data_IF_028667686895
#
_entry.id   IF_028667686895
#
_cell.length_a   1.000
_cell.length_b   1.000
_cell.length_c   1.000
_cell.angle_alpha   90.00
_cell.angle_beta   90.00
_cell.angle_gamma   90.00
#
_symmetry.space_group_name_H-M   'P 1'
#
loop_
_entity.id
_entity.type
_entity.pdbx_description
1 polymer ?
#
# COMPACT_ATOMS: atom_id res chain seq x y z
N UNK A 1 5.19 32.47 60.36
CA UNK A 1 4.46 31.55 61.67
C UNK A 1 4.01 30.31 61.12
N UNK A 2 4.49 29.32 60.64
CA UNK A 2 4.63 27.83 61.01
C UNK A 2 3.13 27.40 60.39
N UNK A 3 2.83 26.12 59.65
CA UNK A 3 3.72 25.23 59.27
C UNK A 3 2.80 24.09 58.21
N UNK A 4 3.81 23.54 57.49
CA UNK A 4 3.32 22.86 56.48
C UNK A 4 3.36 21.26 57.20
N UNK A 5 1.55 20.95 56.96
CA UNK A 5 1.42 19.17 57.13
C UNK A 5 1.18 19.12 55.94
N UNK A 6 2.05 17.63 55.64
CA UNK A 6 2.00 17.39 54.42
C UNK A 6 0.77 16.32 53.81
N UNK A 7 0.86 16.71 52.82
CA UNK A 7 -0.07 16.05 51.59
C UNK A 7 0.54 14.73 51.09
N UNK A 8 1.06 14.17 51.49
CA UNK A 8 2.16 12.83 50.79
C UNK A 8 1.41 12.09 51.35
N UNK A 9 0.22 11.13 51.95
CA UNK A 9 -0.34 9.98 52.34
C UNK A 9 -0.96 9.47 51.26
N UNK A 10 -0.27 9.22 50.00
CA UNK A 10 -0.98 8.32 49.06
C UNK A 10 -1.29 6.59 49.84
N UNK A 11 -2.47 6.63 50.06
CA UNK A 11 -3.01 5.61 49.83
C UNK A 11 -2.31 4.35 48.78
N UNK A 12 -1.21 3.41 49.07
CA UNK A 12 -0.28 2.78 48.36
C UNK A 12 -0.63 1.51 47.84
N UNK A 13 -1.96 1.54 47.85
CA UNK A 13 -3.13 -0.36 47.36
C UNK A 13 -3.48 -0.12 46.01
N UNK A 14 -3.42 0.72 44.99
CA UNK A 14 -4.02 0.28 44.11
C UNK A 14 -3.28 1.11 42.93
N UNK A 15 -1.71 0.97 43.06
CA UNK A 15 -1.08 1.71 41.31
C UNK A 15 -1.55 0.85 40.54
N UNK A 16 -2.89 0.98 39.68
CA UNK A 16 -3.27 0.32 38.33
C UNK A 16 -2.71 1.64 37.58
N UNK A 17 -1.74 0.21 36.69
CA UNK A 17 -0.74 0.89 35.30
C UNK A 17 -2.28 1.96 34.25
N UNK A 18 -1.67 3.37 33.85
CA UNK A 18 -2.24 3.97 32.67
C UNK A 18 -1.13 3.15 32.02
N UNK A 19 -2.01 2.73 31.33
CA UNK A 19 -1.33 2.69 29.79
C UNK A 19 -1.12 4.11 28.88
N UNK A 20 0.26 4.50 28.87
CA UNK A 20 0.27 5.47 28.22
C UNK A 20 0.69 5.08 26.54
N UNK A 21 -0.52 5.32 25.76
CA UNK A 21 -0.71 5.02 24.07
C UNK A 21 0.71 6.13 24.16
N UNK A 22 1.63 5.85 23.13
CA UNK A 22 2.78 6.17 22.92
C UNK A 22 2.18 7.33 22.66
N UNK A 23 3.80 8.30 22.85
CA UNK A 23 4.01 10.02 22.76
C UNK A 23 3.56 10.46 21.41
N UNK A 24 2.23 10.01 20.56
CA UNK A 24 1.57 10.74 19.72
C UNK A 24 2.18 11.94 19.62
N UNK A 25 3.27 12.79 19.48
CA UNK A 25 3.77 14.26 19.25
C UNK A 25 3.22 14.75 17.62
N UNK A 26 2.33 15.86 18.39
CA UNK A 26 1.35 16.09 17.24
C UNK A 26 2.56 17.08 16.32
N UNK A 27 2.27 16.86 14.66
CA UNK A 27 3.48 16.65 13.64
C UNK A 27 3.32 18.39 13.42
N UNK A 28 4.04 19.20 12.92
CA UNK A 28 3.93 20.61 12.95
C UNK A 28 2.62 20.87 11.81
N UNK A 29 1.92 21.84 12.32
CA UNK A 29 0.35 22.38 11.54
C UNK A 29 0.47 22.53 9.95
N UNK A 30 -0.18 21.87 9.62
CA UNK A 30 -0.29 21.47 8.03
C UNK A 30 -1.82 21.73 7.89
N UNK A 31 -2.12 22.44 6.85
CA UNK A 31 -3.51 22.60 6.39
C UNK A 31 -4.32 20.96 5.84
N UNK A 32 -5.02 20.55 6.72
CA UNK A 32 -5.55 19.43 6.17
C UNK A 32 -6.93 19.69 5.13
N UNK A 33 -7.29 19.23 4.28
CA UNK A 33 -8.15 19.63 2.96
C UNK A 33 -8.09 18.42 2.00
N UNK A 34 -9.58 17.99 1.73
CA UNK A 34 -9.72 17.26 0.74
C UNK A 34 -10.72 17.99 0.16
N UNK A 35 -10.79 17.51 -1.57
CA UNK A 35 -11.31 18.13 -2.65
C UNK A 35 -12.34 17.01 -3.72
N UNK A 36 -13.47 17.13 -3.22
CA UNK A 36 -13.81 16.09 -4.17
C UNK A 36 -14.69 16.42 -5.08
N UNK A 37 -14.54 15.93 -6.11
CA UNK A 37 -15.24 16.56 -7.38
C UNK A 37 -15.64 15.30 -7.99
N UNK A 38 -16.72 14.61 -8.22
CA UNK A 38 -16.99 13.37 -9.77
C UNK A 38 -18.49 13.12 -9.45
N UNK A 39 -19.34 13.46 -10.37
CA UNK A 39 -20.22 12.63 -11.21
C UNK A 39 -21.35 13.92 -10.86
N UNK A 40 -22.34 13.81 -11.99
CA UNK A 40 -23.54 14.17 -11.96
C UNK A 40 -24.13 15.77 -11.54
N UNK A 41 -22.68 16.93 -11.63
CA UNK A 41 -22.79 18.06 -11.09
C UNK A 41 -22.97 18.08 -10.10
N UNK A 42 -22.54 17.72 -8.95
CA UNK A 42 -21.82 17.92 -7.17
C UNK A 42 -20.69 17.88 -7.50
N UNK A 43 -19.69 18.75 -6.15
CA UNK A 43 -18.36 19.16 -5.67
C UNK A 43 -18.75 19.39 -4.40
N UNK A 44 -17.87 18.92 -3.31
CA UNK A 44 -17.71 19.51 -2.19
C UNK A 44 -16.19 19.62 -1.76
N UNK A 45 -15.62 20.64 -1.25
CA UNK A 45 -14.51 20.72 -0.74
C UNK A 45 -14.49 20.54 0.95
N UNK A 46 -13.89 19.98 1.64
CA UNK A 46 -13.99 19.92 2.69
C UNK A 46 -12.43 19.94 3.30
N UNK A 47 -12.24 20.73 4.21
CA UNK A 47 -10.74 21.31 5.17
C UNK A 47 -10.88 21.80 6.45
N UNK A 48 -9.66 21.47 7.37
CA UNK A 48 -9.43 21.34 8.49
C UNK A 48 -8.70 22.61 8.48
N UNK A 49 -8.50 23.21 9.52
CA UNK A 49 -7.17 24.67 9.33
C UNK A 49 -5.92 23.70 10.26
N UNK A 50 -5.87 22.27 10.81
CA UNK A 50 -4.53 21.34 11.02
C UNK A 50 -5.37 19.94 11.14
N UNK A 51 -4.08 19.06 11.46
CA UNK A 51 -4.26 17.65 11.26
C UNK A 51 -3.79 17.21 12.24
N UNK A 52 -3.48 17.91 13.60
CA UNK A 52 -3.32 17.67 14.63
C UNK A 52 -4.16 18.75 16.18
N UNK A 53 -4.52 17.85 17.10
CA UNK A 53 -5.42 18.38 18.23
C UNK A 53 -5.19 17.48 19.19
N UNK A 54 -5.37 18.29 20.31
CA UNK A 54 -5.31 17.74 21.80
C UNK A 54 -6.82 17.78 21.93
N UNK A 55 -6.94 16.03 23.57
CA UNK A 55 -8.49 15.76 23.73
C UNK A 55 -9.19 17.50 24.21
N UNK A 56 -10.22 17.23 24.07
CA UNK A 56 -10.88 18.50 24.69
C UNK A 56 -10.81 19.49 23.55
N UNK A 57 -9.76 19.70 22.69
CA UNK A 57 -10.08 20.98 21.89
C UNK A 57 -11.48 20.62 20.81
N UNK A 58 -11.86 21.87 20.42
CA UNK A 58 -12.41 21.90 19.39
C UNK A 58 -12.20 22.15 17.69
N UNK A 59 -12.23 21.05 16.93
CA UNK A 59 -12.17 21.10 15.69
C UNK A 59 -13.12 22.29 15.28
N UNK A 60 -12.60 22.88 13.84
CA UNK A 60 -13.18 24.11 13.03
C UNK A 60 -13.36 23.61 11.79
N UNK A 61 -14.24 22.60 11.38
CA UNK A 61 -14.48 21.85 9.67
C UNK A 61 -14.78 22.98 8.82
N UNK A 62 -14.30 23.66 8.04
CA UNK A 62 -14.86 24.16 6.86
C UNK A 62 -15.36 23.64 5.41
N UNK A 63 -16.35 23.41 4.78
CA UNK A 63 -16.73 22.74 3.74
C UNK A 63 -17.21 23.80 2.46
N UNK A 64 -17.45 23.57 1.41
CA UNK A 64 -18.18 24.21 0.29
C UNK A 64 -18.58 22.86 -0.35
N UNK A 65 -19.84 23.22 -0.74
CA UNK A 65 -20.92 22.55 -1.11
C UNK A 65 -21.46 22.81 -2.79
N UNK A 66 -21.38 22.26 -3.21
CA UNK A 66 -21.50 23.09 -5.12
C UNK A 66 -22.44 22.22 -5.88
N UNK A 67 -23.69 22.45 -5.86
CA UNK A 67 -24.67 21.47 -6.34
C UNK A 67 -25.15 22.14 -7.50
N UNK A 68 -24.32 21.74 -8.77
CA UNK A 68 -24.42 21.94 -9.98
C UNK A 68 -25.59 21.19 -10.74
N UNK A 69 -26.34 20.26 -10.16
CA UNK A 69 -27.55 19.32 -10.02
C UNK A 69 -28.88 20.29 -10.44
N UNK A 70 -30.03 19.80 -10.90
CA UNK A 70 -30.99 19.95 -11.26
C UNK A 70 -31.83 19.04 -9.95
N UNK A 71 -31.29 18.44 -8.80
CA UNK A 71 -32.13 18.17 -7.74
C UNK A 71 -31.63 18.33 -6.63
N UNK A 72 -32.10 18.05 -5.52
CA UNK A 72 -31.82 18.67 -4.44
C UNK A 72 -30.79 18.24 -3.50
N UNK A 73 -30.11 18.37 -2.66
CA UNK A 73 -29.35 17.69 -1.53
C UNK A 73 -30.21 18.15 -0.01
N UNK A 74 -30.99 16.09 0.37
CA UNK A 74 -32.16 16.41 1.37
C UNK A 74 -30.78 16.98 2.48
N UNK A 75 -30.16 16.00 2.38
CA UNK A 75 -28.94 16.34 4.31
C UNK A 75 -27.66 16.24 4.03
N UNK A 76 -27.25 17.68 4.02
CA UNK A 76 -25.19 17.52 4.30
C UNK A 76 -25.36 17.63 6.06
N UNK A 77 -24.10 16.83 6.19
CA UNK A 77 -23.67 16.75 7.49
C UNK A 77 -22.14 16.12 8.07
N UNK A 78 -21.37 16.84 8.64
CA UNK A 78 -20.05 16.48 9.15
C UNK A 78 -20.26 15.62 10.21
N UNK A 79 -19.69 14.52 10.07
CA UNK A 79 -19.50 13.43 11.50
C UNK A 79 -18.03 13.53 12.11
N UNK A 80 -17.95 13.41 13.42
CA UNK A 80 -16.65 13.00 13.71
C UNK A 80 -17.29 11.58 14.27
N UNK A 81 -15.78 10.74 14.35
CA UNK A 81 -16.03 9.45 14.20
C UNK A 81 -14.81 8.64 14.32
N UNK A 82 -14.56 8.00 15.98
CA UNK A 82 -13.95 7.83 16.91
C UNK A 82 -13.85 5.98 16.15
N UNK A 83 -12.70 5.82 15.48
CA UNK A 83 -12.49 4.58 15.47
C UNK A 83 -11.55 3.52 16.27
N UNK A 84 -12.07 2.13 17.05
CA UNK A 84 -11.38 1.93 18.00
C UNK A 84 -11.12 0.63 16.84
N UNK A 85 -9.53 0.27 16.66
CA UNK A 85 -9.18 -0.74 16.38
C UNK A 85 -8.87 -1.33 17.01
N UNK A 86 -9.43 -2.86 17.90
CA UNK A 86 -8.56 -3.76 18.92
C UNK A 86 -7.82 -4.85 18.35
N UNK A 87 -6.71 -4.95 18.79
CA UNK A 87 -6.13 -6.46 18.10
C UNK A 87 -5.80 -7.04 19.15
N UNK A 88 -6.44 -8.23 19.17
CA UNK A 88 -6.34 -9.38 19.93
C UNK A 88 -5.53 -10.29 19.34
N UNK A 89 -4.42 -10.93 20.32
CA UNK A 89 -3.65 -11.73 19.97
C UNK A 89 -4.10 -12.82 21.06
N UNK A 90 -4.68 -14.18 20.48
CA UNK A 90 -4.84 -15.01 21.42
C UNK A 90 -3.91 -16.32 20.40
N UNK A 91 -2.83 -17.15 20.95
CA UNK A 91 -2.36 -18.26 20.37
C UNK A 91 -2.46 -18.55 18.99
N UNK A 92 -1.25 -17.57 18.39
CA UNK A 92 -1.03 -17.77 16.93
C UNK A 92 -2.04 -17.06 15.72
N UNK A 93 -3.14 -17.11 15.87
CA UNK A 93 -3.89 -15.99 15.43
C UNK A 93 -4.15 -14.38 15.55
N UNK A 94 -4.12 -13.54 14.96
CA UNK A 94 -4.44 -12.08 15.12
C UNK A 94 -5.28 -11.76 14.14
N UNK A 95 -6.50 -11.37 15.03
CA UNK A 95 -7.65 -10.85 14.94
C UNK A 95 -8.34 -9.20 15.00
N UNK A 96 -8.46 -8.64 13.85
CA UNK A 96 -8.35 -7.08 14.15
C UNK A 96 -9.54 -6.60 14.18
N UNK A 97 -10.67 -6.07 15.10
CA UNK A 97 -12.33 -5.41 15.16
C UNK A 97 -11.97 -4.07 14.73
N UNK A 98 -12.74 -3.64 14.17
CA UNK A 98 -12.59 -1.97 13.96
C UNK A 98 -14.09 -1.78 14.60
N UNK A 99 -14.45 -0.84 15.50
CA UNK A 99 -15.44 -0.37 16.42
C UNK A 99 -15.55 0.97 16.24
N UNK A 100 -16.33 1.12 15.11
CA UNK A 100 -16.56 2.74 14.87
C UNK A 100 -17.69 3.50 15.24
N UNK A 101 -17.61 4.44 16.63
CA UNK A 101 -18.47 5.00 17.19
C UNK A 101 -18.74 6.52 16.67
N UNK A 102 -19.51 7.12 16.35
CA UNK A 102 -20.28 8.37 16.29
C UNK A 102 -20.13 9.07 17.20
N UNK A 103 -19.25 9.98 17.27
CA UNK A 103 -19.04 11.03 18.65
C UNK A 103 -20.21 11.99 18.79
N UNK A 104 -19.82 13.09 17.63
CA UNK A 104 -21.04 14.06 17.46
C UNK A 104 -21.29 14.37 15.96
N UNK A 105 -22.01 14.90 15.66
CA UNK A 105 -22.56 15.17 14.20
C UNK A 105 -23.43 16.89 14.03
N UNK A 106 -22.49 17.75 13.12
CA UNK A 106 -23.58 19.05 12.77
C UNK A 106 -24.30 18.69 11.57
N UNK A 107 -25.03 18.74 11.70
CA UNK A 107 -26.31 18.79 10.44
C UNK A 107 -26.67 19.94 9.60
N UNK A 108 -26.58 20.20 8.28
CA UNK A 108 -27.33 21.50 7.80
C UNK A 108 -28.53 21.16 7.41
N UNK A 109 -29.63 22.17 6.94
CA UNK A 109 -30.35 21.98 6.07
C UNK A 109 -30.29 21.50 4.28
N UNK A 110 -31.26 21.22 3.76
CA UNK A 110 -30.79 20.87 2.25
C UNK A 110 -30.20 22.00 1.55
N UNK A 111 -29.57 21.52 0.84
CA UNK A 111 -29.21 22.56 -0.60
C UNK A 111 -29.97 22.26 -1.92
N UNK A 112 -30.76 23.58 -2.34
CA UNK A 112 -31.46 23.40 -3.49
C UNK A 112 -30.50 23.12 -4.49
N UNK A 113 -31.53 22.47 -5.60
CA UNK A 113 -30.72 22.14 -7.12
C UNK A 113 -29.83 23.55 -7.96
N UNK A 114 -28.96 23.87 -8.03
CA UNK A 114 -27.98 24.75 -8.84
C UNK A 114 -27.93 25.84 -7.75
N UNK A 115 -27.42 25.33 -6.39
CA UNK A 115 -26.91 26.23 -5.28
C UNK A 115 -25.51 25.88 -4.92
N UNK A 116 -25.36 26.83 -3.76
CA UNK A 116 -24.19 26.51 -3.18
C UNK A 116 -24.19 26.91 -1.74
N UNK A 117 -23.69 25.78 -0.68
CA UNK A 117 -23.44 25.90 0.83
C UNK A 117 -22.06 26.48 1.18
N UNK A 118 -21.74 26.98 1.97
CA UNK A 118 -20.50 27.41 2.77
C UNK A 118 -20.77 26.94 3.92
N UNK A 119 -20.15 26.20 4.91
CA UNK A 119 -19.96 25.76 5.92
C UNK A 119 -18.56 26.47 6.68
N UNK A 120 -19.15 27.37 7.38
CA UNK A 120 -17.81 27.90 8.53
C UNK A 120 -18.32 28.04 9.87
N UNK A 121 -17.36 28.44 10.40
CA UNK A 121 -17.40 28.75 11.89
C UNK A 121 -18.27 27.95 13.23
N UNK A 122 -18.77 26.77 12.56
CA UNK A 122 -19.27 25.67 13.24
C UNK A 122 -17.67 24.78 13.85
N UNK A 123 -18.03 23.93 15.38
CA UNK A 123 -17.23 23.50 16.31
C UNK A 123 -17.37 21.95 16.19
N UNK A 124 -16.59 20.80 16.37
CA UNK A 124 -17.03 19.69 16.87
C UNK A 124 -15.69 19.79 17.52
N UNK A 125 -16.42 19.11 19.25
CA UNK A 125 -15.66 18.92 20.45
C UNK A 125 -15.08 17.36 20.18
N UNK A 126 -13.54 17.43 20.37
CA UNK A 126 -13.56 16.17 20.73
C UNK A 126 -13.23 15.87 22.26
N UNK A 127 -13.90 15.04 21.97
CA UNK A 127 -13.98 14.09 23.82
C UNK A 127 -13.07 14.06 24.42
N UNK A 128 -13.19 14.52 25.64
CA UNK A 128 -12.04 13.94 26.64
C UNK A 128 -11.72 12.31 25.88
N UNK A 129 -10.40 12.16 25.87
CA UNK A 129 -10.09 10.82 26.13
C UNK A 129 -10.38 9.94 27.59
N UNK A 130 -11.20 9.16 27.16
CA UNK A 130 -11.84 8.11 28.58
C UNK A 130 -10.46 7.72 29.03
N UNK A 131 -10.40 8.05 30.61
CA UNK A 131 -9.34 7.02 31.21
C UNK A 131 -9.04 5.76 30.77
N UNK A 132 -8.14 5.22 30.20
CA UNK A 132 -7.57 4.11 29.35
C UNK A 132 -7.70 2.67 30.39
N UNK A 133 -9.01 2.34 30.34
CA UNK A 133 -9.07 0.75 30.41
C UNK A 133 -8.86 -0.30 29.18
N UNK A 134 -8.04 0.30 28.42
CA UNK A 134 -8.23 -0.66 27.30
C UNK A 134 -7.10 -1.52 27.06
N UNK A 135 -7.18 -2.59 26.83
CA UNK A 135 -6.15 -3.60 26.65
C UNK A 135 -5.20 -3.14 25.68
N UNK A 136 -3.88 -3.84 25.81
CA UNK A 136 -2.48 -3.54 25.18
C UNK A 136 -2.43 -3.16 23.98
N UNK A 137 -3.34 -3.62 23.15
CA UNK A 137 -2.94 -3.28 21.69
C UNK A 137 -4.81 -2.67 21.08
N UNK A 138 -4.41 -1.61 21.29
CA UNK A 138 -5.98 -0.73 21.09
C UNK A 138 -5.29 0.40 20.13
N UNK A 139 -5.73 0.71 18.81
CA UNK A 139 -5.50 1.97 18.47
C UNK A 139 -6.72 3.05 17.81
N UNK A 140 -6.52 3.91 18.40
CA UNK A 140 -7.67 5.01 18.32
C UNK A 140 -7.60 5.97 17.50
N UNK A 141 -8.09 5.91 16.38
CA UNK A 141 -8.12 7.16 14.87
C UNK A 141 -9.40 8.19 15.32
N UNK A 142 -9.07 8.95 14.83
CA UNK A 142 -10.76 9.62 15.03
C UNK A 142 -10.43 10.62 13.38
N UNK A 143 -11.66 10.44 12.85
CA UNK A 143 -11.78 11.05 11.22
C UNK A 143 -13.27 11.71 11.27
N UNK A 144 -13.11 12.81 11.17
CA UNK A 144 -14.29 14.01 10.82
C UNK A 144 -14.07 13.62 9.12
N UNK A 145 -15.31 13.37 8.87
CA UNK A 145 -15.95 12.93 7.58
C UNK A 145 -17.17 14.07 7.21
N UNK A 146 -17.41 14.98 6.23
CA UNK A 146 -18.65 15.82 5.59
C UNK A 146 -19.40 14.36 4.70
N UNK A 147 -20.31 14.31 4.61
CA UNK A 147 -21.65 13.28 3.93
C UNK A 147 -22.39 14.47 3.28
N UNK A 148 -22.39 13.94 1.96
CA UNK A 148 -23.72 15.11 1.02
C UNK A 148 -24.31 13.50 1.14
N UNK A 149 -25.92 13.98 1.06
CA UNK A 149 -26.78 13.09 0.44
C UNK A 149 -28.12 13.69 -0.51
N UNK A 150 -27.59 13.18 -1.81
CA UNK A 150 -28.60 13.71 -2.82
C UNK A 150 -30.02 13.38 -2.48
N UNK A 151 -31.33 14.07 -3.08
CA UNK A 151 -32.94 13.12 -3.07
C UNK A 151 -32.65 11.95 -4.30
N UNK A 152 -32.92 11.09 -3.51
CA UNK A 152 -33.44 9.63 -3.75
C UNK A 152 -32.06 8.77 -4.57
N UNK A 153 -32.14 7.48 -4.92
CA UNK A 153 -31.41 6.13 -4.78
C UNK A 153 -30.12 6.77 -4.93
N UNK A 154 -29.61 7.73 -5.22
CA UNK A 154 -28.35 7.90 -5.54
C UNK A 154 -26.97 7.75 -4.34
N UNK A 155 -25.96 7.62 -5.20
CA UNK A 155 -24.81 7.31 -4.43
C UNK A 155 -23.98 8.83 -3.58
N UNK A 156 -24.33 8.04 -2.38
CA UNK A 156 -23.67 9.22 -0.85
C UNK A 156 -22.36 9.19 -1.19
N UNK A 157 -21.87 11.02 -1.28
CA UNK A 157 -20.63 11.08 -1.17
C UNK A 157 -20.19 11.73 0.12
N UNK A 158 -19.10 10.93 0.10
CA UNK A 158 -18.63 11.19 1.56
C UNK A 158 -16.67 11.30 1.34
N UNK A 159 -16.42 12.34 2.33
CA UNK A 159 -14.65 12.99 2.69
C UNK A 159 -14.21 13.04 3.68
N UNK A 160 -13.58 11.86 3.62
CA UNK A 160 -12.65 11.34 4.97
C UNK A 160 -11.84 12.42 5.45
N UNK A 161 -11.62 13.39 6.12
CA UNK A 161 -9.96 13.82 6.92
C UNK A 161 -9.73 13.16 8.27
N UNK A 162 -8.07 12.20 8.46
CA UNK A 162 -7.93 11.90 9.31
C UNK A 162 -7.38 13.37 10.33
N UNK A 163 -7.95 12.87 11.48
CA UNK A 163 -7.02 14.09 12.79
C UNK A 163 -6.00 13.20 13.67
N UNK A 164 -5.33 13.79 13.91
CA UNK A 164 -4.33 13.20 14.70
C UNK A 164 -4.72 13.66 16.09
N UNK A 165 -5.01 13.40 17.35
CA UNK A 165 -5.22 13.69 19.07
C UNK A 165 -4.15 13.40 19.59
N UNK A 166 -3.76 13.97 20.23
CA UNK A 166 -1.81 13.35 21.33
C UNK A 166 -1.57 14.53 22.02
N UNK A 167 -0.53 14.44 22.49
CA UNK A 167 0.33 15.51 22.94
C UNK A 167 1.25 16.81 22.61
N UNK A 168 0.75 18.22 22.63
CA UNK A 168 1.61 19.24 21.87
C UNK A 168 3.22 18.54 22.52
N UNK A 169 4.47 19.05 21.13
CA UNK A 169 5.78 18.61 21.80
C UNK A 169 6.00 19.79 23.27
N UNK A 170 7.12 18.90 23.37
CA UNK A 170 8.09 19.68 25.36
C UNK A 170 8.41 21.00 24.57
N UNK A 171 8.43 21.51 24.07
CA UNK A 171 9.34 23.25 23.66
C UNK A 171 8.76 23.75 23.06
N UNK A 172 8.20 25.06 23.95
CA UNK A 172 7.20 26.09 23.45
C UNK A 172 8.15 26.97 22.87
N UNK A 173 9.44 27.36 23.01
CA UNK A 173 10.04 28.78 22.81
C UNK A 173 11.73 29.04 22.65
N UNK A 174 12.18 28.11 21.31
CA UNK A 174 13.23 29.20 20.82
C UNK A 174 12.84 30.56 20.43
N UNK A 175 13.27 31.90 21.01
CA UNK A 175 12.53 33.23 20.80
C UNK A 175 13.25 33.64 19.79
N UNK A 176 12.95 33.60 18.17
CA UNK A 176 12.80 34.94 17.08
C UNK A 176 12.19 35.80 17.59
N UNK A 177 12.88 37.09 18.44
CA UNK A 177 12.55 37.84 18.05
C UNK A 177 12.45 39.09 17.31
N UNK A 178 10.90 39.83 17.54
CA UNK A 178 10.56 40.80 16.44
C UNK A 178 11.75 41.57 16.17
N UNK A 179 12.08 42.16 14.79
CA UNK A 179 12.49 43.17 13.91
C UNK A 179 11.22 43.78 13.36
N UNK A 180 10.60 44.49 13.61
CA UNK A 180 9.30 45.04 12.53
C UNK A 180 9.44 45.37 11.04
N UNK A 181 9.12 44.61 10.29
CA UNK A 181 8.52 45.33 8.89
C UNK A 181 7.41 45.07 8.84
N UNK A 182 5.98 46.12 8.22
CA UNK A 182 4.85 45.40 7.75
C UNK A 182 4.56 44.49 6.68
N UNK A 183 3.39 44.03 6.81
CA UNK A 183 2.65 43.08 6.05
C UNK A 183 2.98 43.28 4.59
N UNK A 184 3.96 42.72 3.80
CA UNK A 184 3.43 43.06 1.87
C UNK A 184 1.74 42.75 1.83
N UNK A 185 1.07 43.03 1.15
CA UNK A 185 -0.36 42.59 0.84
C UNK A 185 -0.14 41.27 -0.50
N UNK A 186 -0.29 40.47 -0.38
CA UNK A 186 -0.74 39.25 -1.04
C UNK A 186 -1.19 40.08 -2.55
N UNK A 187 -0.21 40.28 -4.05
CA UNK A 187 -0.92 40.24 -5.19
C UNK A 187 -0.42 38.80 -5.83
N UNK A 188 -1.58 38.36 -6.60
CA UNK A 188 -1.48 37.30 -7.36
C UNK A 188 -0.93 36.79 -8.53
N UNK A 189 -0.35 35.97 -8.84
CA UNK A 189 0.62 35.05 -10.47
C UNK A 189 1.74 35.02 -10.24
N UNK A 190 2.64 34.37 -10.87
CA UNK A 190 2.20 33.02 -11.63
C UNK A 190 3.36 32.03 -11.64
N UNK A 191 3.11 30.82 -12.18
CA UNK A 191 3.87 29.52 -12.32
C UNK A 191 4.71 29.55 -12.20
N UNK A 192 5.94 29.02 -12.14
CA UNK A 192 7.46 28.68 -12.18
C UNK A 192 7.33 27.10 -11.47
N UNK A 193 7.81 26.27 -12.21
CA UNK A 193 8.18 24.56 -12.49
C UNK A 193 9.46 24.53 -11.21
N UNK A 194 8.86 23.73 -10.32
CA UNK A 194 10.05 23.14 -9.64
C UNK A 194 9.92 21.71 -9.11
N UNK A 195 11.01 20.86 -9.23
CA UNK A 195 11.04 19.36 -9.38
C UNK A 195 10.80 18.62 -8.19
N UNK A 196 10.26 19.70 -7.04
CA UNK A 196 10.57 18.61 -5.52
C UNK A 196 9.63 18.25 -5.55
N UNK A 197 8.36 18.65 -5.70
CA UNK A 197 6.89 17.95 -5.53
C UNK A 197 6.46 17.00 -6.64
N UNK A 198 7.68 16.26 -7.71
CA UNK A 198 7.54 15.09 -8.22
C UNK A 198 8.10 13.64 -7.81
N UNK A 199 9.02 13.99 -6.69
CA UNK A 199 9.82 12.67 -5.72
C UNK A 199 8.68 12.75 -4.39
N UNK A 200 7.82 13.11 -4.23
CA UNK A 200 7.13 13.27 -2.87
C UNK A 200 5.64 12.13 -3.54
N UNK A 201 4.92 13.23 -4.75
CA UNK A 201 4.11 12.16 -5.23
C UNK A 201 4.10 10.99 -5.68
N UNK A 202 5.53 10.78 -6.50
CA UNK A 202 5.70 9.32 -6.95
C UNK A 202 6.03 8.24 -5.99
N UNK A 203 6.68 8.91 -4.42
CA UNK A 203 7.05 7.85 -3.30
C UNK A 203 5.55 7.31 -2.46
N UNK A 204 4.08 7.91 -2.70
CA UNK A 204 2.67 7.62 -1.99
C UNK A 204 2.58 7.27 -2.76
N UNK A 205 2.35 7.18 -4.32
CA UNK A 205 1.82 6.20 -5.52
C UNK A 205 1.99 4.99 -5.44
N UNK A 206 3.74 4.51 -5.58
CA UNK A 206 4.27 3.15 -5.52
C UNK A 206 3.82 2.77 -4.27
N UNK A 207 3.96 3.05 -2.73
CA UNK A 207 3.38 2.78 -1.56
C UNK A 207 2.06 2.24 -1.90
N UNK A 208 1.33 2.78 -2.34
CA UNK A 208 -0.17 1.89 -2.59
C UNK A 208 -0.28 1.16 -3.82
N UNK A 209 0.83 1.40 -4.95
CA UNK A 209 0.65 0.21 -5.71
C UNK A 209 1.04 -0.96 -5.66
N UNK A 210 2.48 -1.04 -4.42
CA UNK A 210 3.27 -2.02 -4.24
C UNK A 210 2.13 -2.53 -2.80
N UNK A 211 1.33 -2.09 -2.19
CA UNK A 211 0.15 -2.70 -1.42
C UNK A 211 -0.84 -3.80 -1.99
N UNK A 212 -1.03 -3.03 -3.29
CA UNK A 212 -2.08 -3.97 -4.18
C UNK A 212 -1.22 -4.87 -4.83
N UNK A 213 -0.23 -4.91 -5.61
CA UNK A 213 0.77 -5.71 -6.13
C UNK A 213 0.69 -7.02 -5.23
N UNK A 214 0.99 -6.98 -3.77
CA UNK A 214 1.43 -7.81 -2.88
C UNK A 214 0.40 -8.67 -2.14
N UNK A 215 -0.59 -7.88 -2.00
CA UNK A 215 -2.21 -8.78 -2.08
C UNK A 215 -2.38 -9.65 -3.19
N UNK A 216 -1.90 -9.53 -4.06
CA UNK A 216 -2.17 -10.46 -5.06
C UNK A 216 -1.40 -11.41 -5.76
N UNK A 217 -0.03 -11.35 -5.46
CA UNK A 217 1.00 -12.10 -5.17
C UNK A 217 0.97 -13.00 -3.92
N UNK A 218 0.54 -12.55 -2.73
CA UNK A 218 0.17 -13.66 -2.02
C UNK A 218 -0.49 -14.47 -1.86
N UNK A 219 -1.56 -14.38 -2.60
CA UNK A 219 -2.59 -14.92 -3.26
C UNK A 219 -2.40 -16.09 -4.65
N UNK A 220 -1.61 -15.83 -5.32
CA UNK A 220 -0.67 -16.25 -6.31
C UNK A 220 0.45 -17.80 -5.33
N UNK A 221 1.34 -17.09 -4.70
CA UNK A 221 2.22 -18.02 -4.21
C UNK A 221 1.35 -19.38 -3.66
N UNK A 222 0.40 -18.68 -2.90
CA UNK A 222 -0.70 -20.08 -1.63
C UNK A 222 -1.09 -21.02 -3.06
N UNK A 223 -1.55 -20.03 -4.69
CA UNK A 223 -2.04 -20.74 -5.14
C UNK A 223 -1.16 -21.87 -5.89
N UNK A 224 -0.03 -21.75 -5.92
CA UNK A 224 1.34 -22.17 -6.72
C UNK A 224 1.93 -23.58 -5.48
N UNK A 225 2.14 -23.02 -4.26
CA UNK A 225 2.11 -24.12 -3.18
C UNK A 225 1.01 -25.16 -2.60
N UNK A 226 0.08 -24.82 -3.45
CA UNK A 226 -1.06 -25.75 -2.98
C UNK A 226 -0.73 -26.97 -3.72
N UNK A 227 -1.32 -28.12 -3.00
CA UNK A 227 -1.50 -29.63 -3.29
C UNK A 227 -1.78 -30.10 -4.83
N UNK A 228 -3.08 -29.12 -5.65
CA UNK A 228 -3.61 -28.83 -6.86
C UNK A 228 -2.27 -28.45 -8.18
N UNK A 229 -1.05 -27.51 -7.60
CA UNK A 229 -0.60 -26.86 -8.42
C UNK A 229 0.30 -28.01 -9.67
N UNK A 230 -0.29 -28.33 -10.61
CA UNK A 230 0.60 -29.22 -11.44
C UNK A 230 1.87 -28.90 -11.76
N UNK A 231 2.17 -27.59 -11.72
CA UNK A 231 3.70 -26.96 -11.47
C UNK A 231 4.39 -27.18 -10.22
N UNK A 232 4.11 -27.79 -8.94
CA UNK A 232 4.70 -28.45 -7.70
C UNK A 232 6.05 -29.49 -8.10
N UNK A 233 6.30 -30.63 -9.44
CA UNK A 233 7.05 -31.12 -9.19
C UNK A 233 7.90 -30.22 -10.29
N UNK A 234 7.83 -29.59 -11.17
CA UNK A 234 8.39 -28.49 -12.23
C UNK A 234 9.18 -27.41 -11.02
N UNK A 235 8.50 -26.81 -10.06
CA UNK A 235 8.71 -25.68 -9.80
C UNK A 235 9.10 -25.58 -8.50
N UNK A 236 10.26 -26.19 -7.82
CA UNK A 236 10.71 -26.45 -6.75
C UNK A 236 11.15 -25.30 -5.51
N UNK A 237 11.49 -25.67 -4.55
CA UNK A 237 11.98 -24.88 -3.36
C UNK A 237 11.85 -22.78 -3.92
N UNK A 238 10.76 -22.86 -3.70
CA UNK A 238 10.23 -21.88 -3.76
C UNK A 238 10.21 -21.10 -2.40
N UNK A 239 11.48 -20.18 -2.65
CA UNK A 239 11.67 -18.76 -1.68
C UNK A 239 11.59 -17.69 -1.82
N UNK A 240 10.45 -17.03 -1.06
CA UNK A 240 9.92 -15.81 -0.65
C UNK A 240 10.48 -15.09 0.28
N UNK A 241 11.37 -13.48 -0.12
CA UNK A 241 11.59 -12.92 1.04
C UNK A 241 10.40 -12.11 1.80
N UNK A 242 10.35 -12.59 3.00
CA UNK A 242 9.14 -11.87 3.94
C UNK A 242 9.51 -10.50 4.14
N UNK A 243 10.38 -9.95 3.71
CA UNK A 243 10.43 -8.05 3.53
C UNK A 243 10.67 -7.90 2.23
N UNK A 244 10.30 -8.43 1.55
CA UNK A 244 9.91 -8.29 -0.47
C UNK A 244 9.66 -9.67 -1.01
N UNK A 245 8.36 -9.73 -0.64
CA UNK A 245 7.32 -10.61 -1.47
C UNK A 245 7.50 -9.86 -3.20
N UNK A 246 8.19 -9.25 -3.54
CA UNK A 246 8.03 -8.70 -4.95
C UNK A 246 9.22 -9.22 -5.72
N UNK A 247 10.02 -10.23 -4.85
CA UNK A 247 11.41 -11.06 -5.72
C UNK A 247 11.38 -12.72 -4.47
N UNK A 248 11.21 -13.70 -5.84
CA UNK A 248 11.23 -14.47 -5.59
C UNK A 248 12.00 -15.61 -6.31
N UNK A 249 12.56 -16.51 -5.66
CA UNK A 249 13.39 -17.59 -6.57
C UNK A 249 12.81 -19.09 -6.32
N UNK A 250 13.11 -20.04 -6.75
CA UNK A 250 12.71 -20.85 -7.00
C UNK A 250 13.54 -21.95 -7.90
N UNK A 251 13.50 -22.77 -8.03
CA UNK A 251 14.39 -23.95 -8.99
C UNK A 251 13.38 -24.63 -9.55
N UNK A 252 13.62 -24.63 -11.17
CA UNK A 252 13.21 -25.45 -12.42
C UNK A 252 13.75 -26.74 -12.11
N UNK A 253 12.77 -27.68 -12.19
CA UNK A 253 13.29 -29.12 -12.29
C UNK A 253 12.55 -29.43 -14.03
N UNK A 254 13.26 -29.84 -14.64
CA UNK A 254 12.33 -30.46 -15.71
C UNK A 254 12.83 -32.09 -15.98
N UNK A 255 11.88 -32.88 -16.06
CA UNK A 255 12.19 -34.47 -16.46
C UNK A 255 12.61 -35.01 -17.57
N UNK A 256 12.71 -33.66 -18.70
CA UNK A 256 12.60 -33.88 -20.10
C UNK A 256 14.74 -33.51 -20.23
N UNK A 257 15.24 -34.68 -21.07
CA UNK A 257 16.59 -34.26 -21.30
C UNK A 257 16.91 -33.54 -22.31
N UNK A 258 17.82 -32.62 -22.33
CA UNK A 258 19.01 -33.08 -21.39
C UNK A 258 19.04 -32.41 -20.28
N UNK A 259 17.84 -31.35 -19.67
CA UNK A 259 18.05 -30.77 -18.74
C UNK A 259 17.68 -31.46 -17.21
N UNK A 260 17.50 -32.83 -17.44
CA UNK A 260 16.38 -33.95 -16.38
C UNK A 260 17.99 -34.08 -15.45
N UNK A 261 19.36 -34.15 -15.96
CA UNK A 261 19.86 -34.44 -14.92
C UNK A 261 20.47 -33.27 -13.91
N UNK A 262 19.97 -31.81 -13.96
CA UNK A 262 20.19 -30.53 -13.04
C UNK A 262 18.60 -30.35 -12.61
N UNK A 263 19.00 -28.83 -12.09
CA UNK A 263 17.44 -28.36 -11.83
C UNK A 263 18.18 -26.79 -12.14
N UNK A 264 17.57 -25.94 -12.30
CA UNK A 264 18.17 -24.48 -12.47
C UNK A 264 17.34 -23.48 -11.71
N UNK A 265 18.26 -22.48 -10.87
CA UNK A 265 17.83 -21.51 -10.46
C UNK A 265 16.92 -20.32 -10.76
N UNK A 266 16.13 -19.97 -10.92
CA UNK A 266 15.70 -18.53 -11.34
C UNK A 266 15.47 -17.76 -10.19
N UNK A 267 15.20 -16.47 -10.45
CA UNK A 267 15.03 -15.21 -9.97
C UNK A 267 13.65 -14.61 -10.23
N UNK A 268 12.17 -14.58 -9.89
CA UNK A 268 11.23 -13.08 -10.34
C UNK A 268 11.05 -12.30 -10.04
N UNK A 269 11.40 -11.25 -10.65
CA UNK A 269 11.77 -9.79 -9.90
C UNK A 269 9.75 -9.52 -10.64
N UNK A 270 9.41 -8.92 -9.44
CA UNK A 270 7.54 -7.96 -9.98
C UNK A 270 7.93 -6.87 -9.61
N UNK A 271 7.43 -6.02 -10.92
CA UNK A 271 7.48 -4.69 -10.25
C UNK A 271 6.58 -4.35 -9.42
N UNK A 272 7.01 -2.84 -8.94
CA UNK A 272 5.83 -2.51 -8.26
C UNK A 272 4.28 -2.07 -8.12
N UNK A 273 3.85 -1.98 -10.10
CA UNK A 273 2.97 -1.89 -10.91
C UNK A 273 2.54 -3.15 -11.27
N UNK A 274 3.09 -4.10 -10.61
CA UNK A 274 1.97 -5.49 -10.92
C UNK A 274 1.14 -5.69 -10.88
N UNK A 275 0.08 -6.17 -11.43
CA UNK A 275 0.05 -6.71 -12.63
C UNK A 275 -0.19 -6.16 -13.43
N UNK A 276 0.25 -4.49 -13.77
CA UNK A 276 -0.15 -3.95 -15.13
C UNK A 276 1.29 -3.76 -15.29
N UNK A 277 2.30 -4.21 -14.61
CA UNK A 277 3.40 -4.01 -15.71
C UNK A 277 4.15 -5.87 -15.49
N UNK A 278 4.61 -6.48 -16.70
CA UNK A 278 5.02 -7.76 -16.15
C UNK A 278 6.00 -8.27 -15.27
N UNK A 279 6.15 -9.61 -14.81
CA UNK A 279 7.44 -9.58 -14.38
C UNK A 279 8.37 -9.88 -15.14
N UNK A 280 10.21 -9.68 -14.71
CA UNK A 280 11.16 -10.07 -14.85
C UNK A 280 11.55 -11.39 -14.43
N UNK A 281 11.90 -12.48 -15.40
CA UNK A 281 12.77 -13.95 -14.83
C UNK A 281 14.46 -13.81 -15.26
N UNK A 282 14.71 -14.22 -14.70
CA UNK A 282 16.12 -14.54 -14.65
C UNK A 282 16.33 -15.49 -14.41
N UNK A 283 17.30 -16.31 -15.18
CA UNK A 283 18.55 -17.34 -14.57
C UNK A 283 19.66 -16.92 -13.72
N UNK A 284 19.52 -17.84 -12.64
CA UNK A 284 20.94 -17.30 -11.62
C UNK A 284 21.21 -18.29 -11.73
N UNK A 285 21.02 -19.80 -12.23
CA UNK A 285 21.84 -20.92 -12.89
C UNK A 285 22.19 -20.76 -14.25
N UNK A 286 23.90 -21.28 -14.55
CA UNK A 286 23.93 -20.81 -15.86
C UNK A 286 23.42 -22.25 -16.52
N UNK A 287 22.52 -22.34 -18.01
CA UNK A 287 21.78 -22.86 -19.01
C UNK A 287 22.66 -23.06 -20.42
N UNK A 288 23.02 -24.07 -20.81
CA UNK A 288 23.16 -23.90 -22.60
C UNK A 288 21.57 -24.32 -22.93
N UNK A 289 20.99 -23.18 -23.35
CA UNK A 289 19.63 -23.53 -24.20
C UNK A 289 19.97 -22.05 -25.01
N UNK A 290 19.23 -22.57 -26.11
CA UNK A 290 19.32 -21.37 -27.69
C UNK A 290 18.78 -20.22 -26.96
N UNK A 291 17.41 -19.85 -26.47
CA UNK A 291 16.51 -18.81 -25.63
C UNK A 291 17.18 -18.44 -24.32
N UNK A 292 18.06 -18.70 -23.41
CA UNK A 292 18.61 -18.25 -22.53
C UNK A 292 20.15 -17.51 -23.02
N UNK A 293 20.30 -16.17 -22.45
CA UNK A 293 21.85 -15.30 -22.15
C UNK A 293 22.42 -15.99 -21.20
N UNK A 294 23.44 -16.00 -21.69
CA UNK A 294 24.65 -16.42 -20.45
C UNK A 294 24.46 -15.81 -19.24
N UNK A 295 23.72 -14.34 -19.38
CA UNK A 295 23.27 -13.47 -17.99
C UNK A 295 22.19 -14.41 -17.57
N UNK A 296 21.99 -15.09 -17.70
CA UNK A 296 20.05 -15.70 -17.90
C UNK A 296 19.29 -14.84 -17.72
N UNK A 297 19.08 -14.38 -19.19
CA UNK A 297 17.75 -13.65 -19.64
C UNK A 297 17.21 -14.37 -20.18
N UNK A 298 16.07 -14.49 -20.45
CA UNK A 298 14.89 -14.92 -21.80
C UNK A 298 14.02 -14.00 -21.83
N UNK A 299 13.74 -14.45 -23.36
CA UNK A 299 12.93 -13.70 -24.05
C UNK A 299 11.42 -14.73 -23.66
N UNK A 300 10.66 -14.00 -23.21
CA UNK A 300 8.91 -14.99 -23.21
C UNK A 300 7.91 -14.09 -23.61
N UNK A 301 7.59 -14.20 -24.47
CA UNK A 301 6.18 -13.76 -25.16
C UNK A 301 5.05 -13.24 -24.20
N UNK A 302 4.77 -13.97 -23.37
CA UNK A 302 3.87 -13.89 -22.14
C UNK A 302 3.91 -12.58 -21.00
N UNK A 303 5.11 -12.02 -21.05
CA UNK A 303 5.98 -11.50 -19.86
C UNK A 303 6.35 -9.76 -21.21
N UNK A 304 6.17 -10.20 -22.41
CA UNK A 304 6.49 -9.10 -23.45
C UNK A 304 5.55 -8.32 -22.94
N UNK A 305 6.27 -6.23 -22.51
CA UNK A 305 5.52 -5.70 -22.42
C UNK A 305 3.82 -5.67 -23.14
N UNK A 306 4.08 -5.40 -24.84
CA UNK A 306 3.34 -5.64 -25.71
C UNK A 306 2.21 -6.39 -25.51
N UNK A 307 2.40 -7.82 -25.01
CA UNK A 307 1.58 -9.03 -24.72
C UNK A 307 1.41 -8.98 -23.49
N UNK A 308 1.89 -8.64 -22.69
CA UNK A 308 1.64 -8.79 -21.39
C UNK A 308 -0.20 -8.18 -21.13
N UNK A 309 -0.74 -9.07 -20.12
CA UNK A 309 -2.59 -8.88 -19.70
C UNK A 309 -2.59 -9.20 -19.03
N UNK A 310 -2.90 -8.33 -17.92
CA UNK A 310 -2.88 -7.91 -16.51
C UNK A 310 -4.19 -9.35 -15.47
N UNK A 311 -4.15 -9.93 -16.31
CA UNK A 311 -5.28 -11.38 -16.11
C UNK A 311 -4.35 -12.39 -15.88
N UNK A 312 -3.06 -12.24 -17.06
CA UNK A 312 -2.23 -13.26 -16.80
C UNK A 312 -0.97 -13.36 -14.96
N UNK A 313 -1.36 -14.97 -14.62
CA UNK A 313 -0.67 -15.48 -13.66
C UNK A 313 0.48 -15.76 -13.71
N UNK A 314 1.18 -15.86 -12.06
CA UNK A 314 2.54 -16.35 -12.09
C UNK A 314 2.39 -17.86 -12.40
N UNK A 315 1.82 -18.88 -12.72
CA UNK A 315 1.71 -20.15 -12.90
C UNK A 315 1.54 -20.04 -14.41
N UNK A 316 0.98 -19.43 -15.27
CA UNK A 316 0.91 -19.15 -16.51
C UNK A 316 2.44 -18.97 -17.06
N UNK A 317 2.90 -17.82 -16.68
CA UNK A 317 4.45 -17.68 -16.88
C UNK A 317 5.44 -18.28 -16.29
N UNK A 318 5.34 -19.50 -14.94
CA UNK A 318 6.54 -20.66 -15.11
C UNK A 318 6.30 -22.09 -15.86
N UNK A 319 4.36 -22.16 -16.34
CA UNK A 319 4.38 -22.95 -17.74
C UNK A 319 5.15 -23.28 -18.46
N UNK A 320 4.88 -21.27 -19.32
CA UNK A 320 5.51 -21.26 -20.82
C UNK A 320 6.99 -21.19 -20.35
N UNK A 321 7.74 -21.03 -19.30
CA UNK A 321 9.11 -21.11 -19.30
C UNK A 321 9.89 -22.42 -19.36
N UNK A 322 9.03 -23.18 -18.72
CA UNK A 322 9.06 -24.75 -18.82
C UNK A 322 8.92 -25.66 -20.01
N UNK A 323 7.96 -24.83 -20.20
CA UNK A 323 7.92 -25.47 -21.85
C UNK A 323 8.88 -24.77 -23.28
N UNK A 324 8.59 -23.78 -23.04
CA UNK A 324 10.42 -23.20 -23.50
C UNK A 324 11.90 -24.13 -23.66
N UNK A 325 11.75 -24.45 -22.33
CA UNK A 325 13.26 -25.39 -21.81
C UNK A 325 13.25 -26.45 -22.30
N UNK A 326 11.65 -27.42 -22.48
CA UNK A 326 11.64 -28.47 -22.69
C UNK A 326 11.73 -28.30 -24.64
N UNK A 327 11.54 -27.26 -25.18
CA UNK A 327 11.23 -27.07 -26.36
C UNK A 327 11.84 -25.81 -26.91
N UNK A 328 13.05 -25.82 -27.04
CA UNK A 328 13.96 -24.90 -27.59
C UNK A 328 13.31 -24.18 -29.06
N UNK A 329 12.95 -22.97 -29.09
CA UNK A 329 12.76 -22.09 -30.54
C UNK A 329 13.78 -21.32 -31.24
N UNK A 330 14.45 -22.13 -32.15
CA UNK A 330 15.46 -21.79 -33.10
C UNK A 330 15.26 -20.72 -33.87
N UNK A 331 13.69 -20.68 -34.29
CA UNK A 331 13.94 -18.99 -34.71
C UNK A 331 14.07 -17.54 -34.18
N UNK A 332 14.06 -18.29 -33.02
CA UNK A 332 14.24 -16.80 -32.19
C UNK A 332 14.55 -16.60 -30.80
N UNK A 333 16.53 -16.46 -31.25
CA UNK A 333 17.75 -17.56 -30.39
C UNK A 333 17.96 -16.07 -29.55
N UNK A 334 18.38 -16.34 -28.51
CA UNK A 334 19.34 -14.94 -27.52
C UNK A 334 20.67 -15.76 -28.26
N UNK A 335 20.95 -16.65 -28.59
CA UNK A 335 22.48 -17.39 -29.13
C UNK A 335 22.51 -17.93 -29.99
N UNK A 336 22.32 -17.16 -31.39
CA UNK A 336 22.52 -17.76 -32.19
C UNK A 336 23.77 -18.97 -32.89
N UNK A 337 24.89 -19.41 -31.85
CA UNK A 337 25.60 -20.21 -31.63
C UNK A 337 24.97 -21.72 -31.49
N UNK A 338 24.13 -21.43 -30.72
CA UNK A 338 23.52 -22.84 -30.05
C UNK A 338 22.10 -23.00 -30.70
N UNK A 339 21.66 -22.31 -31.32
CA UNK A 339 20.47 -22.57 -32.39
C UNK A 339 21.31 -23.10 -33.26
N UNK A 340 22.01 -22.45 -34.22
CA UNK A 340 22.74 -23.37 -35.12
C UNK A 340 23.19 -24.46 -35.20
N UNK A 341 23.88 -24.99 -33.51
CA UNK A 341 24.40 -26.08 -33.41
C UNK A 341 23.07 -27.02 -32.90
N UNK A 342 22.11 -26.64 -32.37
CA UNK A 342 21.01 -27.64 -31.91
C UNK A 342 20.48 -27.89 -33.60
N UNK A 343 19.89 -26.72 -34.58
CA UNK A 343 19.29 -27.68 -36.30
C UNK A 343 20.69 -28.23 -36.63
N UNK A 344 21.29 -27.99 -36.65
CA UNK A 344 22.44 -28.59 -37.76
C UNK A 344 22.96 -30.05 -36.91
N UNK A 345 23.49 -30.14 -35.83
CA UNK A 345 23.90 -31.38 -35.05
C UNK A 345 23.53 -31.51 -33.49
N UNK A 346 22.14 -31.57 -33.49
CA UNK A 346 21.09 -32.08 -32.71
C UNK A 346 22.01 -32.99 -31.38
N UNK A 347 22.25 -34.26 -31.82
CA UNK A 347 23.03 -35.04 -30.98
C UNK A 347 24.24 -34.34 -30.18
N UNK A 348 24.68 -33.85 -30.72
CA UNK A 348 26.12 -33.09 -30.31
C UNK A 348 25.60 -31.89 -29.03
N UNK A 349 24.77 -30.87 -29.52
CA UNK A 349 23.87 -30.12 -28.99
C UNK A 349 23.32 -30.82 -27.20
N UNK A 350 22.81 -31.68 -27.70
CA UNK A 350 22.20 -32.63 -26.50
C UNK A 350 23.45 -33.71 -25.37
N UNK A 351 24.38 -33.88 -25.59
CA UNK A 351 25.61 -34.20 -25.08
C UNK A 351 25.73 -33.05 -24.32
N UNK A 352 26.39 -31.96 -24.93
CA UNK A 352 26.69 -30.97 -24.57
C UNK A 352 26.07 -30.04 -23.88
N UNK A 353 24.81 -30.20 -23.73
CA UNK A 353 23.68 -29.42 -22.65
C UNK A 353 23.37 -30.53 -21.58
N UNK A 354 23.60 -31.93 -22.19
CA UNK A 354 23.64 -32.75 -20.66
C UNK A 354 24.96 -32.28 -19.61
N UNK A 355 26.09 -32.65 -20.63
CA UNK A 355 27.47 -32.49 -19.69
C UNK A 355 27.73 -30.85 -18.64
N UNK A 356 26.80 -29.58 -19.85
CA UNK A 356 27.12 -28.44 -18.59
C UNK A 356 25.68 -28.67 -17.89
N UNK A 357 24.60 -28.92 -17.72
CA UNK A 357 23.96 -29.27 -16.95
C UNK A 357 24.24 -30.19 -15.86
N UNK A 358 25.02 -31.45 -16.42
CA UNK A 358 25.86 -32.05 -15.05
C UNK A 358 26.60 -31.07 -13.82
N UNK A 359 27.42 -30.04 -14.63
CA UNK A 359 28.30 -29.43 -14.09
C UNK A 359 28.06 -28.52 -13.67
N UNK A 360 27.01 -27.57 -14.07
CA UNK A 360 26.68 -25.98 -13.68
C UNK A 360 25.24 -26.23 -13.09
N UNK A 361 24.87 -26.85 -13.22
CA UNK A 361 22.93 -27.28 -12.47
C UNK A 361 23.22 -27.30 -11.26
N UNK A 362 22.34 -27.25 -10.14
CA UNK A 362 21.70 -27.09 -8.98
C UNK A 362 21.59 -28.28 -8.81
N UNK A 363 21.90 -28.77 -7.54
CA UNK A 363 21.28 -30.54 -6.58
C UNK A 363 20.26 -30.28 -7.07
N UNK A 364 19.18 -31.65 -8.04
CA UNK A 364 17.80 -31.74 -7.78
C UNK A 364 17.86 -32.40 -6.22
N UNK A 365 16.46 -31.70 -5.41
CA UNK A 365 15.53 -31.74 -4.35
C UNK A 365 15.29 -33.28 -4.18
N UNK A 366 15.62 -34.02 -3.21
CA UNK A 366 15.08 -35.55 -3.11
C UNK A 366 13.73 -35.50 -3.01
N UNK A 367 12.77 -36.02 -3.23
CA UNK A 367 11.47 -36.29 -2.89
C UNK A 367 11.49 -37.34 -1.77
#
# INVERSE_FOLDING_TARGET
>A
MFFIDKPWKFDHETKKPFTVLSNVFIPPMRKHCAVYAASLGQAASFHLDRQGYVPGEAIKPSAEISNGSSRNIDKSYVELIMELIMVMAFYVEKETWVEKKKITRLTRTAVPSHSEDVWSGQQLRIPPLPPSLLPAATLLTYIVQLRVEPSGPWKVLKIPLEVVVGNPPADPLGSMRTHGRQLPHCRPKPQLRDPICRAYSHSQSVKLKKMAATRRLQKELGDLLSEGSSLKRSFRDIVVDESNILLWHGLICTDQPPYNKGAFKIEISFPAEYPFKPPKVIFKTKIYHPNIDEKGQVCLPIINAENWKPATKTDQVISSLIALINDPEPEHPLRADLAEEYTKEKKKFLKNAEEFTRKYGEKRPVD
#
